data_IF_895213075541
#
_entry.id   IF_895213075541
#
_cell.length_a   1.000
_cell.length_b   1.000
_cell.length_c   1.000
_cell.angle_alpha   90.00
_cell.angle_beta   90.00
_cell.angle_gamma   90.00
#
_symmetry.space_group_name_H-M   'P 1'
#
loop_
_entity.id
_entity.type
_entity.pdbx_description
1 polymer ?
#
# COMPACT_ATOMS: atom_id res chain seq x y z
N UNK A 1 -5.26 1.24 11.73
CA UNK A 1 -4.96 2.58 11.42
C UNK A 1 -4.95 2.85 9.75
N UNK A 2 -4.01 2.35 9.29
CA UNK A 2 -4.03 2.02 7.47
C UNK A 2 -5.51 2.22 7.01
N UNK A 3 -6.59 1.26 7.18
CA UNK A 3 -8.09 1.60 6.37
C UNK A 3 -8.56 3.02 6.50
N UNK A 4 -8.03 3.35 7.86
CA UNK A 4 -8.68 5.03 7.97
C UNK A 4 -7.92 5.88 7.63
N UNK A 5 -6.13 5.70 7.66
CA UNK A 5 -5.49 7.13 6.35
C UNK A 5 -5.86 6.68 5.24
N UNK A 6 -6.36 5.52 4.82
CA UNK A 6 -6.61 5.67 3.24
C UNK A 6 -8.28 5.73 3.37
N UNK A 7 -9.31 6.09 4.06
CA UNK A 7 -10.34 6.42 4.07
C UNK A 7 -10.39 7.81 4.08
N UNK A 8 -9.37 8.53 4.76
CA UNK A 8 -9.03 9.99 4.94
C UNK A 8 -8.90 10.58 3.56
N UNK A 9 -8.04 10.04 3.14
CA UNK A 9 -6.90 10.20 1.90
C UNK A 9 -7.90 10.53 0.76
N UNK A 10 -9.33 9.05 0.99
CA UNK A 10 -9.85 8.93 -0.30
C UNK A 10 -11.01 9.95 0.14
N UNK A 11 -11.19 10.15 1.06
CA UNK A 11 -12.45 11.48 1.31
C UNK A 11 -12.20 13.10 0.68
N UNK A 12 -10.33 13.25 1.15
CA UNK A 12 -9.68 14.51 0.50
C UNK A 12 -10.02 14.49 -1.12
N UNK A 13 -9.60 12.73 -1.82
CA UNK A 13 -9.80 13.28 -3.00
C UNK A 13 -10.75 13.11 -3.78
N UNK A 14 -11.88 12.30 -3.03
CA UNK A 14 -13.38 12.69 -3.62
C UNK A 14 -14.51 13.84 -3.36
N UNK A 15 -13.55 14.41 -2.21
CA UNK A 15 -14.67 15.96 -1.82
C UNK A 15 -14.14 17.29 -2.25
N UNK A 16 -13.13 16.91 -2.00
CA UNK A 16 -11.90 18.09 -2.74
C UNK A 16 -11.49 18.19 -4.13
N UNK A 17 -11.76 17.21 -4.79
CA UNK A 17 -11.22 16.80 -5.92
C UNK A 17 -9.97 17.33 -6.32
N UNK A 18 -8.57 16.48 -5.31
CA UNK A 18 -7.70 17.14 -5.92
C UNK A 18 -7.11 15.58 -6.27
N UNK A 19 -5.83 15.27 -7.11
CA UNK A 19 -5.16 13.99 -7.37
C UNK A 19 -4.91 13.12 -6.08
N UNK A 20 -5.23 12.22 -6.35
CA UNK A 20 -5.10 10.81 -5.56
C UNK A 20 -3.38 11.32 -4.89
N UNK A 21 -2.48 11.80 -5.93
CA UNK A 21 -0.96 11.94 -5.22
C UNK A 21 -1.19 13.32 -4.06
N UNK A 22 -1.53 13.86 -4.79
CA UNK A 22 -1.49 15.86 -3.65
C UNK A 22 -2.49 15.15 -2.48
N UNK A 23 -3.32 14.15 -2.45
CA UNK A 23 -4.33 13.73 -1.02
C UNK A 23 -3.11 13.09 -0.29
N UNK A 24 -2.75 12.01 -0.50
CA UNK A 24 -1.61 11.19 -0.46
C UNK A 24 -0.37 11.92 0.42
N UNK A 25 0.13 12.79 -0.04
CA UNK A 25 1.11 13.80 0.22
C UNK A 25 0.75 14.63 1.68
N UNK A 26 -0.73 14.94 1.44
CA UNK A 26 -1.42 15.77 2.61
C UNK A 26 -1.78 14.80 4.09
N UNK A 27 -2.06 13.53 3.87
CA UNK A 27 -2.49 12.21 4.77
C UNK A 27 -1.29 12.29 5.33
N UNK A 28 0.06 11.84 4.64
CA UNK A 28 1.27 11.48 5.69
C UNK A 28 1.67 12.78 6.03
N UNK A 29 1.87 13.62 5.75
CA UNK A 29 2.13 14.63 6.53
C UNK A 29 1.13 15.08 7.60
N UNK A 30 0.31 14.98 7.87
CA UNK A 30 -0.86 14.96 8.53
C UNK A 30 -0.32 13.85 9.60
N UNK A 31 -0.16 12.64 9.33
CA UNK A 31 -0.20 11.03 10.02
C UNK A 31 1.46 11.22 10.84
N UNK A 32 2.11 11.88 9.93
CA UNK A 32 3.83 12.66 10.38
C UNK A 32 3.86 13.38 12.24
N UNK A 33 2.80 14.14 12.07
CA UNK A 33 2.69 14.86 13.24
C UNK A 33 1.71 13.94 14.06
N UNK A 34 0.92 12.98 13.74
CA UNK A 34 0.20 11.88 14.75
C UNK A 34 1.02 11.14 15.31
N UNK A 35 1.73 10.74 14.55
CA UNK A 35 2.59 9.76 14.91
C UNK A 35 3.71 10.22 16.07
N UNK A 36 4.63 11.38 15.55
CA UNK A 36 5.08 11.91 16.30
C UNK A 36 5.18 12.10 18.21
N UNK A 37 3.54 12.22 17.67
CA UNK A 37 2.94 12.78 19.11
C UNK A 37 2.10 11.03 19.86
N UNK A 38 2.48 10.46 19.37
CA UNK A 38 1.55 8.97 19.69
C UNK A 38 3.12 7.71 20.66
N UNK A 39 3.89 8.36 19.64
CA UNK A 39 5.48 7.66 19.75
C UNK A 39 6.49 8.48 20.40
N UNK A 40 6.05 10.03 20.87
CA UNK A 40 6.81 10.79 21.81
C UNK A 40 8.33 11.33 21.13
N UNK A 41 9.10 10.12 20.27
CA UNK A 41 9.72 10.08 20.12
C UNK A 41 10.03 9.99 18.19
N UNK A 42 10.85 10.59 18.27
CA UNK A 42 11.00 10.00 16.27
C UNK A 42 11.61 8.30 15.54
N UNK A 43 12.10 8.05 16.77
CA UNK A 43 12.58 6.74 16.77
C UNK A 43 12.02 5.82 18.30
N UNK A 44 11.65 4.85 17.62
CA UNK A 44 11.90 3.93 19.35
C UNK A 44 12.38 2.18 18.65
N UNK A 45 13.27 2.10 19.82
CA UNK A 45 13.54 0.71 19.71
C UNK A 45 12.74 -0.26 19.98
N UNK A 46 12.58 -1.37 19.43
CA UNK A 46 11.52 -2.57 19.84
C UNK A 46 11.95 -3.83 20.05
N UNK A 47 13.50 -3.75 20.69
CA UNK A 47 14.31 -5.00 20.95
C UNK A 47 13.94 -5.45 22.13
N UNK A 48 13.34 -4.96 23.19
CA UNK A 48 12.14 -5.52 24.27
C UNK A 48 11.14 -6.01 24.10
N UNK A 49 10.52 -6.23 22.71
CA UNK A 49 8.86 -6.66 22.68
C UNK A 49 9.59 -7.73 22.08
N UNK A 50 8.57 -8.82 21.74
CA UNK A 50 8.41 -10.44 21.37
C UNK A 50 8.20 -10.10 19.96
N UNK A 51 9.67 -9.99 19.05
CA UNK A 51 9.64 -9.82 17.87
C UNK A 51 9.25 -11.56 16.86
N UNK A 52 8.58 -11.19 15.99
CA UNK A 52 8.09 -12.20 14.99
C UNK A 52 9.22 -13.05 14.53
N UNK A 53 10.49 -12.02 14.31
CA UNK A 53 11.87 -13.02 13.98
C UNK A 53 12.88 -13.84 15.12
N UNK A 54 12.12 -14.00 16.64
CA UNK A 54 12.62 -14.47 17.41
C UNK A 54 13.03 -16.02 17.45
N UNK A 55 12.24 -16.65 16.18
CA UNK A 55 12.41 -18.00 15.77
C UNK A 55 13.58 -18.94 15.13
N UNK A 56 13.68 -20.16 15.33
CA UNK A 56 15.17 -20.98 14.48
C UNK A 56 14.93 -20.64 12.78
N UNK A 57 13.60 -19.44 12.45
CA UNK A 57 13.39 -19.64 11.35
C UNK A 57 13.97 -18.02 10.64
N UNK A 58 15.20 -18.21 9.52
CA UNK A 58 15.49 -17.03 8.88
C UNK A 58 14.59 -16.08 8.57
N UNK A 59 14.51 -14.76 9.16
CA UNK A 59 13.74 -13.63 9.46
C UNK A 59 13.47 -13.60 7.51
N UNK A 60 14.51 -13.97 6.86
CA UNK A 60 14.22 -13.71 5.13
C UNK A 60 13.18 -14.78 5.07
N UNK A 61 12.98 -15.59 5.13
CA UNK A 61 12.05 -16.77 4.87
C UNK A 61 10.37 -16.48 5.25
N UNK A 62 10.46 -15.38 6.74
CA UNK A 62 9.30 -15.12 7.08
C UNK A 62 8.64 -13.69 6.12
N UNK A 63 9.80 -13.27 6.03
CA UNK A 63 9.43 -11.80 4.95
C UNK A 63 9.03 -12.11 3.52
N UNK A 64 9.61 -13.53 2.98
CA UNK A 64 9.28 -13.99 1.32
C UNK A 64 7.67 -15.22 2.14
N UNK A 65 7.08 -15.72 2.56
CA UNK A 65 6.47 -16.18 2.77
C UNK A 65 5.07 -14.98 3.26
N UNK A 66 5.65 -13.80 3.86
CA UNK A 66 4.27 -13.12 3.77
C UNK A 66 4.06 -12.23 2.74
N UNK A 67 4.93 -12.28 2.14
CA UNK A 67 5.04 -11.32 0.75
C UNK A 67 4.30 -12.47 -0.29
N UNK A 68 4.45 -13.72 -0.35
CA UNK A 68 3.85 -14.76 -0.93
C UNK A 68 1.93 -14.67 -0.68
N UNK A 69 2.20 -14.64 0.66
CA UNK A 69 0.62 -14.54 1.03
C UNK A 69 -0.24 -13.50 0.75
N UNK A 70 0.39 -12.39 0.56
CA UNK A 70 0.13 -10.95 0.47
C UNK A 70 0.05 -10.75 -0.85
N UNK A 71 0.86 -11.44 -2.00
CA UNK A 71 0.57 -11.61 -2.88
C UNK A 71 -0.31 -12.36 -3.60
N UNK A 72 -0.79 -13.85 -3.27
CA UNK A 72 -1.72 -14.37 -3.67
C UNK A 72 -3.24 -13.66 -3.32
N UNK A 73 -3.45 -12.88 -2.06
CA UNK A 73 -4.38 -12.36 -1.19
C UNK A 73 -5.00 -11.35 -2.10
N UNK A 74 -3.93 -10.33 -3.17
CA UNK A 74 -4.34 -9.64 -3.76
C UNK A 74 -4.72 -10.15 -5.41
N UNK A 75 -3.78 -11.46 -5.64
CA UNK A 75 -4.57 -11.64 -6.79
C UNK A 75 -5.81 -12.40 -7.13
N UNK A 76 -6.02 -13.00 -5.65
CA UNK A 76 -7.82 -13.53 -5.73
C UNK A 76 -8.27 -12.29 -5.48
N UNK A 77 -8.30 -11.25 -4.86
CA UNK A 77 -8.69 -9.83 -4.42
C UNK A 77 -9.29 -9.51 -6.19
N UNK A 78 -8.37 -9.57 -6.72
CA UNK A 78 -8.55 -9.05 -8.10
C UNK A 78 -9.19 -9.56 -9.50
N UNK A 79 -9.23 -11.02 -8.71
CA UNK A 79 -9.89 -12.30 -9.60
C UNK A 79 -11.68 -11.66 -9.00
N UNK A 80 -12.15 -11.10 -7.94
CA UNK A 80 -13.26 -10.99 -7.92
C UNK A 80 -14.35 -9.47 -9.09
N UNK A 81 -15.15 -10.06 -8.53
CA UNK A 81 -16.18 -9.21 -9.27
C UNK A 81 -16.06 -7.58 -8.68
N UNK A 82 -15.26 -7.13 -7.68
CA UNK A 82 -15.24 -6.30 -7.10
C UNK A 82 -14.07 -5.31 -7.14
N UNK A 83 -12.46 -6.92 -7.34
CA UNK A 83 -11.28 -6.39 -8.26
C UNK A 83 -11.34 -6.19 -9.94
N UNK A 84 -12.13 -6.62 -10.15
CA UNK A 84 -12.74 -6.36 -11.82
C UNK A 84 -13.05 -4.59 -12.06
N UNK A 85 -13.89 -4.57 -11.02
CA UNK A 85 -14.69 -3.47 -11.14
C UNK A 85 -13.73 -2.26 -11.03
N UNK A 86 -12.92 -2.58 -9.52
CA UNK A 86 -11.76 -1.74 -9.38
C UNK A 86 -10.16 -0.99 -10.73
N UNK A 87 -10.70 -2.11 -11.38
CA UNK A 87 -9.31 -2.28 -12.51
C UNK A 87 -9.84 -1.64 -13.13
N UNK A 88 -11.61 -1.65 -13.91
CA UNK A 88 -12.18 -0.93 -14.78
C UNK A 88 -12.11 0.68 -14.56
N UNK A 89 -12.23 0.98 -13.28
CA UNK A 89 -12.44 2.13 -12.56
C UNK A 89 -11.04 2.80 -13.16
N UNK A 90 -9.82 2.32 -13.10
CA UNK A 90 -8.72 2.50 -12.96
C UNK A 90 -8.28 3.20 -14.34
N UNK A 91 -9.03 1.98 -15.23
CA UNK A 91 -8.60 2.04 -16.62
C UNK A 91 -9.79 3.38 -17.83
N UNK A 92 -10.96 3.37 -17.29
CA UNK A 92 -12.12 4.06 -17.87
C UNK A 92 -13.10 4.45 -16.61
N UNK A 93 -13.69 5.68 -15.82
CA UNK A 93 -14.42 5.89 -14.83
C UNK A 93 -15.66 6.11 -15.96
N UNK A 94 -16.12 6.75 -16.94
CA UNK A 94 -17.19 6.94 -17.20
C UNK A 94 -17.69 5.53 -17.51
N UNK A 95 -17.04 4.09 -17.76
CA UNK A 95 -17.49 3.33 -18.01
C UNK A 95 -18.17 2.57 -16.50
N UNK A 96 -17.90 2.80 -15.51
CA UNK A 96 -18.30 1.99 -14.50
C UNK A 96 -19.59 2.87 -14.13
N UNK A 97 -19.67 4.39 -14.18
CA UNK A 97 -20.92 5.21 -14.17
C UNK A 97 -21.67 5.06 -14.77
N UNK A 98 -21.01 4.58 -15.96
CA UNK A 98 -22.66 3.47 -17.43
C UNK A 98 -23.19 2.67 -16.60
N UNK A 99 -22.65 1.97 -15.93
CA UNK A 99 -23.02 0.86 -15.64
C UNK A 99 -23.75 1.21 -14.38
N UNK A 100 -24.37 2.10 -13.68
CA UNK A 100 -24.87 2.30 -12.63
C UNK A 100 -23.98 1.95 -11.11
N UNK A 101 -22.79 1.91 -11.37
CA UNK A 101 -21.50 1.75 -10.26
C UNK A 101 -21.46 3.19 -9.93
N UNK A 102 -21.38 3.26 -8.28
CA UNK A 102 -20.24 4.62 -7.57
C UNK A 102 -19.24 4.48 -7.36
N UNK A 103 -18.87 5.68 -8.61
CA UNK A 103 -17.00 5.48 -8.66
C UNK A 103 -16.55 5.59 -7.56
N UNK A 104 -17.21 6.90 -6.82
CA UNK A 104 -16.20 7.41 -5.64
C UNK A 104 -16.33 5.97 -4.35
N UNK A 105 -17.38 6.05 -4.37
CA UNK A 105 -17.03 4.55 -3.24
C UNK A 105 -16.49 3.74 -3.90
N UNK A 106 -16.44 3.21 -4.67
CA UNK A 106 -14.91 2.24 -5.36
C UNK A 106 -13.58 2.80 -5.20
N UNK A 107 -13.53 3.95 -5.52
CA UNK A 107 -12.03 4.79 -5.06
C UNK A 107 -12.04 4.93 -3.71
N UNK A 108 -12.56 4.68 -2.85
CA UNK A 108 -12.45 5.18 -0.84
C UNK A 108 -11.93 3.70 -0.95
N UNK A 109 -13.05 2.32 -1.01
CA UNK A 109 -12.63 1.49 -1.04
C UNK A 109 -11.25 0.82 -1.55
N UNK A 110 -10.73 0.92 -2.53
CA UNK A 110 -9.42 0.53 -3.26
C UNK A 110 -8.40 1.59 -2.50
N UNK A 111 -8.52 2.69 -1.77
CA UNK A 111 -7.76 3.60 -1.37
C UNK A 111 -7.07 2.91 0.05
N UNK A 112 -8.87 2.43 0.79
CA UNK A 112 -8.72 1.74 1.79
C UNK A 112 -7.81 0.31 2.05
N UNK A 113 -8.07 -0.31 1.18
CA UNK A 113 -6.91 -1.35 0.90
C UNK A 113 -5.92 -1.66 0.67
N UNK A 114 -5.47 -0.20 -0.28
CA UNK A 114 -4.18 -0.17 -0.23
C UNK A 114 -3.38 0.79 0.84
N UNK A 115 -3.95 1.51 1.42
CA UNK A 115 -3.32 1.72 2.89
C UNK A 115 -2.96 0.92 3.78
N UNK A 116 -4.12 0.47 3.69
CA UNK A 116 -4.46 -1.04 4.67
C UNK A 116 -2.98 -2.15 4.84
N UNK A 117 -2.68 -2.41 3.17
CA UNK A 117 -1.90 -3.36 2.70
C UNK A 117 -0.01 -2.24 3.30
N UNK A 118 0.04 -1.17 3.02
CA UNK A 118 0.71 -0.23 2.93
C UNK A 118 1.20 0.00 4.84
N UNK A 119 0.11 -0.37 5.53
CA UNK A 119 -0.05 -0.25 6.52
C UNK A 119 1.31 -1.67 7.42
N UNK A 120 0.70 -2.75 6.87
CA UNK A 120 0.78 -3.90 7.15
C UNK A 120 2.35 -4.25 6.88
N UNK A 121 3.02 -3.75 5.72
CA UNK A 121 4.40 -3.86 5.23
C UNK A 121 4.92 -2.88 6.21
N UNK A 122 5.20 -2.01 6.33
CA UNK A 122 5.61 -0.84 7.19
C UNK A 122 5.49 -1.42 8.96
N UNK A 123 4.76 -2.05 9.75
CA UNK A 123 4.79 -2.78 10.42
C UNK A 123 5.39 -3.92 10.72
N UNK A 124 5.92 -4.55 9.11
CA UNK A 124 6.95 -5.80 9.34
C UNK A 124 7.97 -5.26 9.09
N UNK A 125 8.01 -4.27 8.38
CA UNK A 125 9.30 -3.46 8.67
C UNK A 125 9.97 -3.32 9.27
N UNK A 126 9.51 -2.00 10.41
CA UNK A 126 10.02 -2.15 11.69
C UNK A 126 10.28 -2.99 12.77
N UNK A 127 9.55 -4.63 12.34
CA UNK A 127 9.49 -5.45 13.12
C UNK A 127 11.05 -6.41 12.49
N UNK A 128 11.54 -6.13 11.67
CA UNK A 128 12.71 -6.83 10.88
C UNK A 128 13.61 -5.59 11.23
N UNK A 129 13.87 -4.55 11.03
CA UNK A 129 14.89 -3.48 11.15
C UNK A 129 15.04 -3.43 13.25
N UNK A 130 14.28 -3.73 13.76
CA UNK A 130 13.86 -3.66 15.49
C UNK A 130 13.66 -2.62 15.96
N UNK A 131 12.95 -1.57 14.95
CA UNK A 131 12.95 0.23 15.35
C UNK A 131 12.02 0.48 14.36
N UNK A 132 11.09 1.22 15.29
CA UNK A 132 9.89 2.26 14.63
C UNK A 132 10.56 3.34 14.14
N UNK A 133 10.67 4.39 13.18
CA UNK A 133 11.09 5.74 12.94
C UNK A 133 10.21 6.15 11.81
N UNK A 134 9.47 7.41 12.67
CA UNK A 134 8.43 8.25 11.71
C UNK A 134 8.60 8.35 10.48
N UNK A 135 10.11 8.59 10.03
CA UNK A 135 10.16 9.03 8.89
C UNK A 135 10.49 7.70 8.04
N UNK A 136 10.14 6.74 8.31
CA UNK A 136 10.59 5.28 7.68
C UNK A 136 10.29 5.49 6.48
N UNK A 137 8.69 5.98 6.06
CA UNK A 137 7.84 6.22 4.87
C UNK A 137 8.52 6.99 3.96
N UNK A 138 9.64 8.03 4.43
CA UNK A 138 10.16 9.08 3.36
C UNK A 138 10.65 8.84 2.27
N UNK A 139 10.78 8.69 0.91
CA UNK A 139 11.50 8.27 0.04
C UNK A 139 10.97 6.81 -0.48
N UNK A 140 9.65 5.97 0.17
CA UNK A 140 9.29 4.73 -0.56
C UNK A 140 8.46 5.15 -1.64
N UNK A 141 8.15 6.44 -2.01
CA UNK A 141 7.25 6.84 -3.23
C UNK A 141 7.97 6.52 -4.05
N UNK A 142 9.31 7.51 -4.10
CA UNK A 142 10.23 7.11 -5.24
C UNK A 142 10.73 6.21 -5.56
N UNK A 143 11.17 4.98 -4.40
CA UNK A 143 11.58 3.92 -4.86
C UNK A 143 9.96 2.74 -5.42
N UNK A 144 8.81 3.07 -4.85
CA UNK A 144 7.92 2.29 -5.42
C UNK A 144 7.64 2.31 -6.99
N UNK A 145 7.50 3.99 -7.39
CA UNK A 145 7.79 4.81 -8.49
C UNK A 145 8.79 4.06 -9.63
N UNK A 146 9.99 3.96 -9.23
CA UNK A 146 10.78 3.16 -9.48
C UNK A 146 10.92 2.04 -9.94
N UNK A 147 10.41 1.23 -9.26
CA UNK A 147 10.47 -0.02 -9.30
C UNK A 147 9.02 -0.45 -10.32
N UNK A 148 7.96 0.23 -10.03
CA UNK A 148 6.74 0.55 -11.38
C UNK A 148 7.54 0.31 -12.49
N UNK A 149 8.22 1.36 -12.53
CA UNK A 149 8.97 2.00 -14.37
C UNK A 149 9.75 0.85 -14.43
N UNK A 150 11.28 -0.03 -14.17
CA UNK A 150 11.40 -0.56 -13.96
C UNK A 150 11.24 -2.03 -14.41
N UNK A 151 10.04 -2.16 -13.70
CA UNK A 151 9.33 -3.64 -13.94
C UNK A 151 8.39 -3.45 -15.09
N UNK A 152 8.06 -2.69 -15.25
CA UNK A 152 7.55 -1.96 -16.58
C UNK A 152 8.50 -2.14 -18.14
N UNK A 153 9.66 -1.62 -17.86
CA UNK A 153 10.14 -1.67 -19.10
C UNK A 153 11.15 -2.85 -18.88
N UNK A 154 11.29 -3.87 -17.64
CA UNK A 154 12.04 -4.71 -18.11
C UNK A 154 11.24 -6.00 -18.81
N UNK A 155 10.28 -6.15 -18.23
CA UNK A 155 8.89 -6.81 -18.35
C UNK A 155 8.54 -6.51 -19.67
N UNK A 156 8.21 -5.51 -19.94
CA UNK A 156 7.36 -5.01 -21.72
C UNK A 156 5.89 -5.27 -21.07
N UNK A 157 5.13 -4.80 -22.80
CA UNK A 157 3.93 -5.35 -22.42
C UNK A 157 3.22 -6.59 -22.49
N UNK A 158 4.52 -7.62 -22.16
CA UNK A 158 3.72 -9.29 -22.18
C UNK A 158 2.59 -9.54 -21.69
N UNK A 159 1.44 -9.43 -22.14
CA UNK A 159 0.42 -10.40 -21.63
C UNK A 159 0.17 -11.38 -20.38
N UNK A 160 1.33 -11.67 -20.32
CA UNK A 160 1.53 -13.27 -19.77
C UNK A 160 1.62 -12.88 -18.38
N UNK A 161 2.50 -11.60 -17.41
CA UNK A 161 2.95 -11.39 -16.66
C UNK A 161 1.79 -10.36 -15.18
N UNK A 162 1.66 -10.98 -14.50
CA UNK A 162 0.48 -10.04 -13.49
C UNK A 162 1.14 -8.47 -13.05
N UNK A 163 0.67 -7.80 -13.31
CA UNK A 163 1.10 -6.30 -12.63
C UNK A 163 1.75 -6.52 -11.36
N UNK A 164 1.03 -7.43 -10.38
CA UNK A 164 1.72 -7.84 -8.98
C UNK A 164 2.87 -8.07 -9.07
N UNK A 165 3.30 -8.55 -10.38
CA UNK A 165 4.49 -10.05 -10.58
C UNK A 165 5.96 -8.54 -11.08
N UNK A 166 5.39 -7.51 -11.97
CA UNK A 166 6.19 -6.71 -12.20
C UNK A 166 6.49 -6.00 -11.28
N UNK A 167 5.61 -5.58 -10.22
CA UNK A 167 6.26 -4.89 -8.62
C UNK A 167 6.99 -5.17 -7.99
N UNK A 168 7.55 -6.77 -8.23
CA UNK A 168 8.33 -7.51 -7.42
C UNK A 168 9.89 -8.00 -8.15
N UNK A 169 9.93 -7.66 -9.62
CA UNK A 169 10.85 -8.09 -10.04
C UNK A 169 11.54 -6.31 -10.62
N UNK A 170 11.17 -5.58 -10.33
CA UNK A 170 11.65 -3.81 -10.27
C UNK A 170 11.95 -3.55 -8.73
#
# INVERSE_FOLDING_TARGET
>A
AGAVAGLITGMIHVKLKVTNLLAGIIVMTGLYSVDLRIMGKSNIPLFMSKHLFNGTVSAIVVVVIFLLIVKLAIDFLLKTKFGFVLKTLGDNESLVTALGLDGNKLKLYGLMIANSLVALSGGILAQYQGFADVGMGTGTIITGLASIIIGEAVIGKKKIIKATTMVIIG
#
